data_IF_869143925083
#
_entry.id   IF_869143925083
#
_cell.length_a   1.000
_cell.length_b   1.000
_cell.length_c   1.000
_cell.angle_alpha   90.00
_cell.angle_beta   90.00
_cell.angle_gamma   90.00
#
_symmetry.space_group_name_H-M   'P 1'
#
loop_
_entity.id
_entity.type
_entity.pdbx_description
1 polymer ?
#
# COMPACT_ATOMS: atom_id res chain seq x y z
N UNK A 1 -3.61 7.72 -33.27
CA UNK A 1 -2.94 7.05 -31.86
C UNK A 1 -3.54 7.54 -30.96
N UNK A 2 -4.19 6.43 -29.96
CA UNK A 2 -4.76 6.69 -28.95
C UNK A 2 -4.19 6.68 -27.66
N UNK A 3 -3.43 7.44 -26.32
CA UNK A 3 -2.81 7.68 -25.30
C UNK A 3 -3.90 7.01 -24.24
N UNK A 4 -3.17 6.36 -23.55
CA UNK A 4 -3.67 6.18 -21.61
C UNK A 4 -3.14 6.60 -20.71
N UNK A 5 -3.88 7.28 -20.10
CA UNK A 5 -3.65 7.68 -18.74
C UNK A 5 -3.90 7.27 -18.02
N UNK A 6 -3.56 6.96 -16.25
CA UNK A 6 -3.78 6.95 -15.16
C UNK A 6 -4.15 8.26 -14.54
N UNK A 7 -5.42 8.74 -14.21
CA UNK A 7 -5.77 9.40 -13.70
C UNK A 7 -5.80 9.08 -11.63
N UNK A 8 -5.48 9.68 -10.89
CA UNK A 8 -5.72 9.08 -9.59
C UNK A 8 -4.43 9.75 -8.86
N UNK A 9 -2.96 9.48 -9.31
CA UNK A 9 -2.09 9.53 -8.19
C UNK A 9 -1.55 10.89 -7.58
N UNK A 10 -1.16 10.86 -6.22
CA UNK A 10 -1.01 12.17 -5.82
C UNK A 10 0.34 12.04 -5.84
N UNK A 11 1.26 11.28 -5.23
CA UNK A 11 2.16 11.33 -5.12
C UNK A 11 3.43 10.35 -6.44
N UNK A 12 4.88 10.78 -6.12
CA UNK A 12 5.59 10.22 -7.08
C UNK A 12 6.87 10.17 -6.13
N UNK A 13 7.40 8.71 -6.52
CA UNK A 13 8.84 8.77 -5.45
C UNK A 13 10.11 9.42 -6.64
N UNK A 14 10.86 10.54 -6.35
CA UNK A 14 11.88 11.05 -6.88
C UNK A 14 12.94 9.90 -6.70
N UNK A 15 13.31 8.75 -5.65
CA UNK A 15 14.15 8.45 -5.40
C UNK A 15 13.56 7.11 -4.90
N UNK A 16 14.59 6.23 -4.97
CA UNK A 16 14.32 4.78 -4.59
C UNK A 16 14.63 4.14 -3.13
N UNK A 17 13.68 4.09 -2.77
CA UNK A 17 12.85 3.51 -1.13
C UNK A 17 13.12 2.16 -0.86
N UNK A 18 14.15 2.08 0.18
CA UNK A 18 14.50 0.20 0.51
C UNK A 18 13.59 0.51 1.94
N UNK A 19 13.29 -0.71 2.35
CA UNK A 19 12.58 -0.72 3.58
C UNK A 19 12.72 -2.23 4.19
N UNK A 20 12.34 -2.86 5.24
CA UNK A 20 12.50 -4.00 5.85
C UNK A 20 10.19 -4.51 6.26
N UNK A 21 9.94 -5.29 5.65
CA UNK A 21 8.83 -5.71 6.04
C UNK A 21 8.34 -7.29 6.97
N UNK A 22 7.72 -7.57 7.45
CA UNK A 22 7.39 -8.90 7.66
C UNK A 22 6.41 -9.31 7.01
N UNK A 23 7.20 -9.22 5.80
CA UNK A 23 6.23 -10.24 4.62
C UNK A 23 7.18 -11.13 3.62
N UNK A 24 6.98 -12.13 3.46
CA UNK A 24 8.20 -13.32 3.24
C UNK A 24 7.47 -14.31 2.48
N UNK A 25 6.99 -13.52 0.81
CA UNK A 25 6.87 -14.37 -0.40
C UNK A 25 7.55 -16.03 -0.36
N UNK A 26 7.02 -17.28 -1.25
CA UNK A 26 7.67 -18.08 -1.87
C UNK A 26 9.42 -17.92 -2.44
N UNK A 27 8.94 -16.96 -3.15
CA UNK A 27 9.60 -16.61 -4.43
C UNK A 27 10.49 -15.12 -4.24
N UNK A 28 11.46 -14.76 -4.79
CA UNK A 28 11.44 -13.24 -5.10
C UNK A 28 10.43 -12.44 -6.34
N UNK A 29 9.89 -11.22 -5.76
CA UNK A 29 9.19 -10.66 -6.63
C UNK A 29 9.93 -9.25 -6.97
N UNK A 30 9.91 -9.21 -8.33
CA UNK A 30 10.39 -8.36 -9.10
C UNK A 30 9.52 -7.63 -10.64
N UNK A 31 9.22 -7.05 -10.07
CA UNK A 31 8.00 -5.74 -11.25
C UNK A 31 9.16 -4.82 -11.60
N UNK A 32 8.17 -3.71 -12.67
CA UNK A 32 8.88 -2.63 -13.02
C UNK A 32 9.49 -1.53 -12.08
N UNK A 33 8.70 -1.78 -10.83
CA UNK A 33 8.38 -0.63 -9.64
C UNK A 33 8.90 -1.31 -8.26
N UNK A 34 8.44 -1.63 -8.17
CA UNK A 34 8.21 -2.57 -6.79
C UNK A 34 9.07 -4.17 -6.65
N UNK A 35 10.34 -4.40 -5.68
CA UNK A 35 10.87 -5.66 -5.43
C UNK A 35 10.55 -6.00 -3.96
N UNK A 36 9.87 -7.01 -4.02
CA UNK A 36 9.93 -7.60 -2.55
C UNK A 36 11.28 -9.34 -2.35
N UNK A 37 11.59 -9.08 -1.74
CA UNK A 37 12.69 -10.30 -1.77
C UNK A 37 12.17 -11.51 -0.56
N UNK A 38 12.01 -13.00 -0.38
CA UNK A 38 11.95 -13.80 0.41
C UNK A 38 12.25 -13.45 2.02
N UNK A 39 13.47 -12.11 1.94
CA UNK A 39 13.93 -12.69 3.35
C UNK A 39 12.63 -10.71 3.89
N UNK A 40 11.63 -10.32 2.83
CA UNK A 40 11.31 -9.27 3.56
C UNK A 40 11.96 -7.92 3.45
N UNK A 41 12.99 -8.00 2.48
CA UNK A 41 13.48 -6.32 1.77
C UNK A 41 12.49 -5.89 0.70
N UNK A 42 12.35 -4.48 0.88
CA UNK A 42 11.13 -4.21 -0.08
C UNK A 42 12.14 -2.99 -0.71
N UNK A 43 12.16 -2.86 -1.72
CA UNK A 43 12.61 -1.47 -3.26
C UNK A 43 11.69 -1.33 -3.77
N UNK A 44 11.33 -0.26 -3.36
CA UNK A 44 10.30 0.70 -4.32
C UNK A 44 11.36 1.94 -4.80
N UNK A 45 10.86 1.62 -6.27
CA UNK A 45 12.05 2.49 -7.41
C UNK A 45 11.51 3.88 -7.64
N UNK A 46 12.15 4.80 -7.80
CA UNK A 46 12.09 6.00 -8.23
C UNK A 46 11.09 6.17 -9.61
N UNK A 47 10.02 7.05 -9.78
CA UNK A 47 8.94 7.26 -10.38
C UNK A 47 7.60 6.16 -9.87
N UNK A 48 7.93 5.44 -9.03
CA UNK A 48 6.46 5.21 -8.33
C UNK A 48 5.49 5.82 -8.19
N UNK A 49 4.21 5.51 -8.32
CA UNK A 49 3.19 6.64 -8.32
C UNK A 49 2.50 5.98 -7.60
N UNK A 50 1.12 6.38 -6.14
CA UNK A 50 0.35 6.53 -5.21
C UNK A 50 -0.18 7.44 -4.68
N UNK A 51 -1.52 6.79 -3.84
CA UNK A 51 -2.38 8.08 -3.95
C UNK A 51 -2.13 8.83 -1.93
N UNK A 52 -1.44 8.12 -1.79
CA UNK A 52 -1.02 8.76 -0.55
C UNK A 52 -1.87 8.00 0.47
N UNK A 53 -1.89 8.80 1.94
CA UNK A 53 -3.54 8.59 2.71
C UNK A 53 -4.23 8.53 2.36
N UNK A 54 -5.23 7.62 2.50
CA UNK A 54 -6.53 7.39 1.94
C UNK A 54 -7.31 7.39 3.27
N UNK A 55 -8.34 7.81 3.42
CA UNK A 55 -9.54 8.62 4.19
C UNK A 55 -9.82 9.87 4.93
N UNK A 56 -10.47 10.03 6.04
CA UNK A 56 -10.22 11.44 6.84
C UNK A 56 -8.67 11.31 7.33
N UNK A 57 -7.96 11.59 6.34
CA UNK A 57 -6.55 11.31 7.50
C UNK A 57 -5.97 12.59 6.74
N UNK A 58 -5.08 13.35 7.14
CA UNK A 58 -4.35 14.58 7.26
C UNK A 58 -2.60 13.94 6.55
N UNK A 59 -2.66 14.34 5.45
CA UNK A 59 -0.98 13.79 4.93
C UNK A 59 0.01 14.64 5.27
N UNK A 60 0.26 13.58 6.70
CA UNK A 60 1.34 14.17 7.93
C UNK A 60 2.46 13.47 7.40
N UNK A 61 3.58 14.01 7.63
CA UNK A 61 4.84 13.24 7.28
C UNK A 61 5.50 11.91 7.69
N UNK A 62 4.86 11.32 9.17
CA UNK A 62 4.60 10.36 9.64
C UNK A 62 3.82 9.30 8.90
N UNK A 63 3.07 9.60 7.95
CA UNK A 63 2.08 8.63 7.33
C UNK A 63 2.73 8.55 5.81
N UNK A 64 3.17 9.26 5.43
CA UNK A 64 3.76 9.24 3.65
C UNK A 64 4.78 8.38 3.22
N UNK A 65 5.12 7.82 4.72
CA UNK A 65 6.59 6.43 4.50
C UNK A 65 4.91 5.07 4.70
N UNK A 66 4.79 5.11 5.38
CA UNK A 66 3.72 4.13 5.55
C UNK A 66 2.48 3.93 4.72
N UNK A 67 1.89 4.85 4.35
CA UNK A 67 0.89 4.85 2.90
C UNK A 67 1.86 4.06 1.59
N UNK A 68 2.84 4.45 1.72
CA UNK A 68 3.55 4.19 0.26
C UNK A 68 3.98 2.48 0.26
N UNK A 69 4.34 1.98 1.56
CA UNK A 69 4.89 0.79 1.55
C UNK A 69 3.24 -0.11 1.63
N UNK A 70 2.42 0.29 2.28
CA UNK A 70 1.01 -0.56 2.24
C UNK A 70 0.44 -0.37 0.70
N UNK A 71 0.54 1.06 -0.10
CA UNK A 71 0.34 1.02 -1.60
C UNK A 71 0.89 -0.17 -2.85
N UNK A 72 2.52 -0.24 -1.92
CA UNK A 72 2.80 -1.07 -2.79
C UNK A 72 2.32 -2.48 -2.67
N UNK A 73 2.18 -2.71 -1.46
CA UNK A 73 1.96 -4.57 -0.87
C UNK A 73 0.81 -4.59 -1.97
N UNK A 74 0.25 -3.69 -1.36
CA UNK A 74 -1.66 -3.54 -2.06
C UNK A 74 -1.66 -3.54 -3.61
N UNK A 75 -0.97 -3.21 -4.36
CA UNK A 75 -0.52 -3.48 -6.03
C UNK A 75 0.04 -4.98 -5.89
N UNK A 76 1.15 -5.19 -4.84
CA UNK A 76 1.46 -7.02 -5.36
C UNK A 76 0.30 -7.69 -5.23
N UNK A 77 -0.83 -7.44 -4.08
CA UNK A 77 -1.91 -8.27 -3.90
C UNK A 77 -3.05 -7.88 -5.04
N UNK A 78 -3.00 -7.18 -5.69
CA UNK A 78 -4.22 -6.79 -6.69
C UNK A 78 -3.82 -7.34 -8.01
N UNK A 79 -2.13 -7.64 -8.41
CA UNK A 79 -1.70 -8.00 -9.44
C UNK A 79 -1.12 -9.53 -8.93
N UNK A 80 -1.56 -10.12 -8.23
CA UNK A 80 -1.52 -11.77 -8.19
C UNK A 80 0.34 -12.11 -7.25
N UNK A 81 0.72 -11.55 -7.45
CA UNK A 81 2.25 -11.55 -6.49
C UNK A 81 1.80 -11.79 -5.34
N UNK A 82 1.28 -11.17 -4.78
CA UNK A 82 1.22 -11.73 -3.21
C UNK A 82 -0.51 -12.26 -3.14
N UNK A 83 -0.36 -13.39 -2.37
CA UNK A 83 -1.84 -13.87 -2.41
C UNK A 83 -2.57 -12.96 -1.05
N UNK A 84 -3.37 -12.53 -1.38
CA UNK A 84 -4.38 -11.41 -0.82
C UNK A 84 -5.22 -12.54 0.69
N UNK A 85 -5.42 -13.65 0.82
CA UNK A 85 -5.15 -14.08 1.82
C UNK A 85 -4.48 -14.55 3.06
N UNK A 86 -2.93 -14.41 2.67
CA UNK A 86 -2.09 -14.65 3.85
C UNK A 86 -1.25 -13.32 4.09
N UNK A 87 -1.49 -12.37 3.00
CA UNK A 87 -0.79 -11.07 3.34
C UNK A 87 -1.25 -9.68 3.34
N UNK A 88 -2.61 -10.02 3.40
CA UNK A 88 -3.15 -8.63 3.65
C UNK A 88 -3.02 -7.94 4.86
N UNK A 89 -3.70 -9.04 5.59
CA UNK A 89 -3.55 -8.17 6.79
C UNK A 89 -2.29 -8.17 7.56
N UNK A 90 -1.19 -8.11 7.05
CA UNK A 90 0.34 -8.75 7.63
C UNK A 90 0.45 -6.54 6.75
N UNK A 91 0.23 -6.84 5.77
CA UNK A 91 0.17 -5.34 5.14
C UNK A 91 -0.69 -4.55 5.82
N UNK A 92 -1.34 -4.28 6.56
CA UNK A 92 -1.89 -3.33 7.32
C UNK A 92 -1.11 -3.02 8.50
N UNK A 93 -0.57 -4.15 8.80
CA UNK A 93 0.34 -4.40 9.94
C UNK A 93 1.39 -3.71 10.08
N UNK A 94 2.17 -3.69 8.55
CA UNK A 94 2.80 -2.99 8.05
C UNK A 94 3.23 -1.26 7.80
N UNK A 95 2.03 -1.17 7.53
CA UNK A 95 1.48 0.86 7.64
C UNK A 95 1.39 1.10 9.15
N UNK A 96 0.76 0.38 10.05
CA UNK A 96 0.73 1.05 11.52
C UNK A 96 2.22 0.97 11.88
N UNK A 97 2.80 -0.33 11.91
CA UNK A 97 4.48 -0.45 12.44
C UNK A 97 5.45 0.92 11.95
N UNK A 98 5.12 0.85 10.80
CA UNK A 98 6.12 2.11 9.76
C UNK A 98 5.52 3.63 10.49
N UNK A 99 4.20 3.92 10.09
CA UNK A 99 3.49 5.20 11.08
C UNK A 99 4.15 5.34 12.67
N UNK A 100 3.86 4.34 13.22
CA UNK A 100 4.72 4.76 15.12
C UNK A 100 6.01 4.47 14.73
N UNK A 101 6.51 4.22 13.88
CA UNK A 101 7.75 3.86 13.77
C UNK A 101 8.11 5.70 13.10
N UNK A 102 7.83 6.40 12.68
CA UNK A 102 7.73 8.01 12.09
C UNK A 102 6.99 8.91 12.91
N UNK A 103 7.07 8.35 14.24
CA UNK A 103 6.32 8.90 15.34
C UNK A 103 4.48 9.62 15.66
N UNK A 104 3.91 8.84 15.20
CA UNK A 104 2.34 8.95 14.66
C UNK A 104 2.33 8.23 16.30
N UNK A 105 1.06 9.53 16.87
CA UNK A 105 0.59 8.96 18.21
C UNK A 105 0.47 7.63 18.53
N UNK A 106 -0.24 7.18 19.25
CA UNK A 106 -0.72 5.78 19.64
C UNK A 106 -2.37 5.81 19.36
N UNK A 107 -3.36 6.80 19.67
CA UNK A 107 -4.27 7.10 19.18
C UNK A 107 -4.33 7.20 17.83
N UNK A 108 -3.56 7.64 17.17
CA UNK A 108 -4.07 8.16 15.63
C UNK A 108 -3.22 6.91 14.98
N UNK A 109 -2.68 5.99 15.51
CA UNK A 109 -2.19 4.89 14.79
C UNK A 109 -3.21 3.26 15.11
N UNK A 110 -3.74 3.43 15.95
CA UNK A 110 -5.27 2.81 16.60
C UNK A 110 -6.33 3.08 15.29
N UNK A 111 -6.42 4.27 15.29
CA UNK A 111 -7.44 4.67 14.50
C UNK A 111 -7.38 4.37 12.91
N UNK A 112 -6.54 4.33 11.93
CA UNK A 112 -5.47 3.48 10.99
C UNK A 112 -6.09 2.62 10.95
N UNK A 113 -5.33 1.30 11.77
CA UNK A 113 -5.51 -0.12 12.15
C UNK A 113 -6.93 -0.08 11.86
N UNK A 114 -8.29 0.43 12.32
CA UNK A 114 -9.35 0.41 12.87
C UNK A 114 -9.83 0.55 11.20
N UNK A 115 -9.46 1.53 10.65
CA UNK A 115 -10.62 2.49 9.49
C UNK A 115 -9.73 1.13 8.10
N UNK A 116 -8.60 0.91 8.52
CA UNK A 116 -8.16 0.03 7.18
C UNK A 116 -8.92 -1.53 7.05
N UNK A 117 -9.29 -1.78 8.25
CA UNK A 117 -10.13 -3.02 8.88
C UNK A 117 -12.08 -2.64 8.30
N UNK A 118 -11.94 -1.53 9.07
CA UNK A 118 -13.82 -1.67 8.94
C UNK A 118 -13.60 -1.11 7.26
N UNK A 119 -13.05 -0.77 6.21
CA UNK A 119 -13.15 -0.25 5.15
C UNK A 119 -13.30 -1.81 4.25
N UNK A 120 -12.51 -2.99 4.73
CA UNK A 120 -12.36 -3.94 4.50
C UNK A 120 -13.49 -4.70 4.58
N UNK A 121 -14.40 -5.07 5.69
CA UNK A 121 -16.04 -5.09 5.91
C UNK A 121 -16.59 -4.59 4.97
N UNK A 122 -16.66 -3.32 5.31
CA UNK A 122 -17.88 -2.31 4.51
C UNK A 122 -17.42 -2.89 3.09
N UNK A 123 -16.31 -2.69 2.23
CA UNK A 123 -16.28 -3.43 0.97
C UNK A 123 -16.47 -4.82 0.51
N UNK A 124 -16.87 -5.72 1.03
CA UNK A 124 -17.31 -6.54 1.66
C UNK A 124 -18.58 -7.55 0.94
N UNK A 125 -19.39 -6.26 1.70
CA UNK A 125 -20.80 -5.95 1.83
C UNK A 125 -21.45 -5.32 0.73
N UNK A 126 -20.70 -4.75 0.05
CA UNK A 126 -20.75 -3.52 -1.23
C UNK A 126 -21.55 -4.53 -2.55
N UNK A 127 -22.39 -4.33 -3.71
CA UNK A 127 -22.09 -4.96 -4.62
C UNK A 127 -21.29 -4.30 -5.74
N UNK A 128 -20.72 -5.51 -6.29
CA UNK A 128 -19.42 -5.26 -7.31
C UNK A 128 -20.57 -4.10 -8.23
N UNK A 129 -20.17 -2.87 -8.70
CA UNK A 129 -20.74 -2.16 -9.75
C UNK A 129 -19.64 -2.69 -10.86
N UNK A 130 -20.46 -3.24 -11.99
CA UNK A 130 -19.54 -2.96 -13.01
C UNK A 130 -20.06 -1.85 -13.67
N UNK A 131 -18.67 -1.22 -13.97
CA UNK A 131 -18.99 0.54 -14.49
C UNK A 131 -18.14 0.39 -15.90
N UNK A 132 -19.12 0.48 -17.05
CA UNK A 132 -18.68 0.25 -18.67
C UNK A 132 -18.28 1.55 -18.66
N UNK A 133 -16.74 1.96 -19.49
CA UNK A 133 -17.18 3.43 -19.60
C UNK A 133 -17.21 3.55 -20.57
N UNK A 134 -17.73 4.90 -21.35
CA UNK A 134 -18.08 5.09 -22.79
C UNK A 134 -17.13 5.06 -23.80
#
# INVERSE_FOLDING_TARGET
MKIRYKKGYKYQLSSTYTGQVDIFPHSDIVTEYINLTRDGKIGIKAGYAWDGPSGPTFDTRDFMRGSLVHDSLYQLIRQGYLSKIMWKVQADIELVKICKEDGMSRLRAWYVYRAVRLSDYLISWLPRKEIEAP
#
